data_IF_328468552850
#
_entry.id   IF_328468552850
#
_cell.length_a   1.000
_cell.length_b   1.000
_cell.length_c   1.000
_cell.angle_alpha   90.00
_cell.angle_beta   90.00
_cell.angle_gamma   90.00
#
_symmetry.space_group_name_H-M   'P 1'
#
loop_
_entity.id
_entity.type
_entity.pdbx_description
1 polymer ?
#
# COMPACT_ATOMS: atom_id res chain seq x y z
N UNK A 1 18.38 12.86 -10.84
CA UNK A 1 20.22 12.71 -10.44
C UNK A 1 20.23 14.08 -10.57
N UNK A 2 20.81 14.59 -11.76
CA UNK A 2 21.26 15.58 -11.91
C UNK A 2 21.27 16.38 -10.83
N UNK A 3 20.30 16.69 -9.90
CA UNK A 3 20.27 17.94 -8.90
C UNK A 3 21.03 16.87 -7.70
N UNK A 4 20.48 15.65 -7.12
CA UNK A 4 21.50 15.21 -6.20
C UNK A 4 22.58 14.65 -6.74
N UNK A 5 23.05 14.69 -7.24
CA UNK A 5 24.75 14.73 -7.80
C UNK A 5 25.68 16.19 -7.56
N UNK A 6 24.48 17.46 -7.78
CA UNK A 6 25.36 18.45 -7.47
C UNK A 6 25.12 18.82 -6.17
N UNK A 7 24.48 18.53 -5.02
CA UNK A 7 24.38 18.70 -3.99
C UNK A 7 25.38 17.82 -3.14
N UNK A 8 25.87 17.52 -3.59
CA UNK A 8 27.80 16.28 -2.81
C UNK A 8 27.11 15.48 -1.86
N UNK A 9 25.42 15.05 -2.35
CA UNK A 9 25.01 13.68 -1.22
C UNK A 9 25.56 12.42 -2.06
N UNK A 10 26.48 11.45 -0.81
CA UNK A 10 26.83 10.22 -1.46
C UNK A 10 25.91 9.50 -2.30
N UNK A 11 25.81 9.02 -3.18
CA UNK A 11 24.91 8.15 -3.43
C UNK A 11 25.33 6.54 -3.93
N UNK A 12 25.28 5.32 -2.91
CA UNK A 12 25.89 4.53 -2.70
C UNK A 12 24.62 3.21 -3.88
N UNK A 13 24.95 2.92 -4.60
CA UNK A 13 24.05 1.99 -5.56
C UNK A 13 24.10 0.25 -5.43
N UNK A 14 23.22 -0.45 -5.95
CA UNK A 14 23.22 -2.04 -5.49
C UNK A 14 23.68 -1.92 -4.04
N UNK A 15 23.39 -1.30 -2.70
CA UNK A 15 23.48 -1.13 -1.49
C UNK A 15 22.85 -2.82 -1.21
N UNK A 16 23.08 -3.44 -0.43
CA UNK A 16 22.93 -4.47 0.50
C UNK A 16 23.37 -4.69 1.54
N UNK A 17 22.78 -5.75 2.45
CA UNK A 17 23.08 -5.92 3.77
C UNK A 17 23.31 -4.76 4.61
N UNK A 18 21.80 -3.94 4.55
CA UNK A 18 21.67 -2.81 5.34
C UNK A 18 21.33 -3.33 6.42
N UNK A 19 22.24 -2.61 7.95
CA UNK A 19 21.70 -2.87 9.32
C UNK A 19 22.07 -1.64 10.22
N UNK A 20 20.99 -1.23 10.43
CA UNK A 20 21.20 -0.04 11.69
C UNK A 20 20.98 -0.80 13.16
N UNK A 21 22.46 0.29 13.43
CA UNK A 21 22.53 0.23 14.93
C UNK A 21 22.55 1.79 15.28
N UNK A 22 21.86 0.98 16.93
CA UNK A 22 21.69 2.30 17.98
C UNK A 22 22.11 1.53 19.20
N UNK A 23 21.71 2.86 19.55
CA UNK A 23 22.70 2.69 21.47
C UNK A 23 20.77 2.76 22.52
N UNK A 24 21.23 2.15 23.32
CA UNK A 24 19.62 2.05 24.33
C UNK A 24 19.54 3.43 24.97
N UNK A 25 18.73 4.11 25.06
CA UNK A 25 18.71 5.14 25.96
C UNK A 25 17.66 5.47 26.54
N UNK A 26 17.73 5.86 27.95
CA UNK A 26 16.62 6.07 28.86
C UNK A 26 15.07 6.00 28.26
N UNK A 27 14.62 6.66 27.29
CA UNK A 27 13.43 6.75 26.44
C UNK A 27 13.13 5.39 25.08
N UNK A 28 14.20 4.52 25.03
CA UNK A 28 13.86 3.68 23.95
C UNK A 28 15.31 3.82 23.36
N UNK A 29 15.49 3.31 22.12
CA UNK A 29 16.92 2.93 20.93
C UNK A 29 17.01 4.00 20.24
N UNK A 30 18.12 4.50 20.14
CA UNK A 30 18.62 5.66 19.03
C UNK A 30 19.35 5.11 17.98
N UNK A 31 19.05 5.69 16.69
CA UNK A 31 20.05 5.13 15.51
C UNK A 31 21.17 5.90 15.65
N UNK A 32 22.42 5.56 15.62
CA UNK A 32 24.14 5.81 15.70
C UNK A 32 24.23 5.63 14.42
N UNK A 33 23.97 4.56 13.74
CA UNK A 33 25.07 4.56 12.30
C UNK A 33 24.31 3.54 11.61
N UNK A 34 24.34 3.47 10.20
CA UNK A 34 23.87 2.36 9.56
C UNK A 34 25.32 1.36 8.68
N UNK A 35 25.29 0.54 8.63
CA UNK A 35 26.09 -0.40 7.87
C UNK A 35 25.46 -0.63 6.79
N UNK A 36 26.32 -1.54 5.22
CA UNK A 36 25.60 -1.71 4.44
C UNK A 36 26.86 -2.28 3.08
N UNK A 37 26.54 -3.31 2.32
CA UNK A 37 27.43 -3.01 1.71
C UNK A 37 27.39 -3.13 -0.03
N UNK A 38 27.88 -1.84 -0.80
CA UNK A 38 28.36 -1.60 -1.69
C UNK A 38 28.99 -1.92 -3.28
N UNK A 39 28.80 -2.69 -3.94
CA UNK A 39 29.84 -2.41 -5.42
C UNK A 39 31.24 -3.43 -4.61
N UNK A 40 30.88 -4.20 -3.66
CA UNK A 40 31.46 -5.47 -3.27
C UNK A 40 32.58 -4.71 -1.74
N UNK A 41 32.48 -3.73 -1.50
CA UNK A 41 32.80 -2.66 -0.48
C UNK A 41 31.76 -2.51 0.37
N UNK A 42 32.33 -2.66 1.82
CA UNK A 42 31.51 -2.57 3.42
C UNK A 42 31.73 -0.94 3.95
N UNK A 43 30.67 -0.76 4.34
CA UNK A 43 30.72 0.89 4.27
C UNK A 43 29.79 0.59 6.22
N UNK A 44 30.28 2.03 6.86
CA UNK A 44 29.58 2.55 8.05
C UNK A 44 29.37 3.74 7.68
N UNK A 45 28.32 4.57 7.78
CA UNK A 45 27.92 5.84 8.04
C UNK A 45 27.07 5.89 9.69
N UNK A 46 27.60 7.20 10.22
CA UNK A 46 27.03 7.93 11.31
C UNK A 46 25.95 8.07 10.94
N UNK A 47 24.57 8.38 11.51
CA UNK A 47 23.16 8.09 11.16
C UNK A 47 22.59 8.80 12.43
N UNK A 48 21.75 9.65 12.49
CA UNK A 48 21.13 10.01 13.63
C UNK A 48 19.43 9.31 13.25
N UNK A 49 19.04 9.62 11.74
CA UNK A 49 17.97 9.15 11.04
C UNK A 49 18.29 8.37 10.35
N UNK A 50 17.67 6.89 9.59
CA UNK A 50 17.53 5.94 8.81
C UNK A 50 16.05 6.29 8.27
N UNK A 51 15.98 6.68 7.01
CA UNK A 51 14.87 6.95 6.20
C UNK A 51 14.69 5.65 5.19
N UNK A 52 13.44 4.59 5.55
CA UNK A 52 13.16 3.26 4.45
C UNK A 52 12.67 3.83 3.42
N UNK A 53 12.60 3.35 2.05
CA UNK A 53 11.26 3.27 1.15
C UNK A 53 11.58 2.13 -0.08
N UNK A 54 10.59 1.37 0.56
CA UNK A 54 10.72 0.24 -0.23
C UNK A 54 9.29 -0.07 -1.30
N UNK A 55 8.71 1.23 -1.52
CA UNK A 55 8.06 1.22 -2.88
C UNK A 55 6.60 1.80 -2.17
N UNK A 56 5.46 1.83 -3.00
CA UNK A 56 4.11 2.33 -2.69
C UNK A 56 3.49 1.48 -2.69
N UNK A 57 2.06 1.33 -2.17
CA UNK A 57 0.88 0.41 -1.93
C UNK A 57 -0.69 1.78 -2.10
N UNK A 58 -1.27 1.03 -3.39
CA UNK A 58 -2.89 2.44 -3.17
C UNK A 58 -3.60 1.88 -1.53
N UNK A 59 -4.03 3.03 -1.82
CA UNK A 59 -5.20 3.36 -0.14
C UNK A 59 -6.44 2.74 -0.76
N UNK A 60 -6.77 1.48 -0.52
CA UNK A 60 -7.69 0.44 -0.99
C UNK A 60 -8.67 0.37 0.52
N UNK A 61 -8.75 1.13 1.21
CA UNK A 61 -9.67 1.73 2.47
C UNK A 61 -11.37 1.09 2.17
N UNK A 62 -11.11 2.15 1.34
CA UNK A 62 -13.19 2.75 1.69
C UNK A 62 -13.56 1.66 0.40
N UNK A 63 -12.95 1.34 -0.73
CA UNK A 63 -13.27 0.47 -1.87
C UNK A 63 -13.24 -0.87 -1.08
N UNK A 64 -13.34 -1.27 -0.20
CA UNK A 64 -12.79 -2.34 0.43
C UNK A 64 -14.21 -2.39 1.31
N UNK A 65 -14.33 -1.06 2.14
CA UNK A 65 -15.45 -0.93 2.92
C UNK A 65 -16.41 -1.85 1.97
N UNK A 66 -16.63 -0.73 0.97
CA UNK A 66 -17.81 -0.63 -0.07
C UNK A 66 -18.09 -2.08 -0.87
N UNK A 67 -16.71 -3.08 -0.34
CA UNK A 67 -16.76 -4.70 -0.90
C UNK A 67 -16.67 -4.37 -2.46
N UNK A 68 -15.92 -3.74 -2.80
CA UNK A 68 -15.52 -3.79 -4.13
C UNK A 68 -14.84 -4.50 -4.62
N UNK A 69 -14.49 -5.27 -5.50
CA UNK A 69 -13.39 -6.50 -5.57
C UNK A 69 -12.26 -6.08 -6.03
N UNK A 70 -11.45 -6.85 -5.52
CA UNK A 70 -9.89 -6.54 -5.59
C UNK A 70 -8.87 -7.85 -5.97
N UNK A 71 -7.89 -7.47 -6.79
CA UNK A 71 -7.39 -8.48 -7.46
C UNK A 71 -5.42 -7.97 -6.52
N UNK A 72 -4.90 -9.07 -6.21
CA UNK A 72 -3.62 -9.03 -6.01
C UNK A 72 -2.70 -8.63 -7.45
N UNK A 73 -1.59 -7.87 -7.28
CA UNK A 73 -0.59 -7.57 -8.23
C UNK A 73 0.80 -7.84 -8.12
N UNK A 74 0.85 -9.30 -8.80
CA UNK A 74 2.60 -9.54 -8.21
C UNK A 74 3.90 -8.75 -8.73
N UNK A 75 3.56 -7.83 -9.47
CA UNK A 75 4.68 -6.79 -9.54
C UNK A 75 4.44 -5.77 -8.96
N UNK A 76 3.10 -5.10 -8.41
CA UNK A 76 3.46 -3.66 -7.30
C UNK A 76 3.47 -4.60 -5.64
N UNK A 77 3.15 -5.68 -6.02
CA UNK A 77 3.02 -6.40 -4.20
C UNK A 77 1.83 -5.98 -3.58
N UNK A 78 0.91 -5.83 -4.11
CA UNK A 78 -0.34 -5.06 -3.46
C UNK A 78 -1.54 -5.46 -4.30
N UNK A 79 -2.52 -5.48 -3.74
CA UNK A 79 -3.97 -5.34 -3.81
C UNK A 79 -4.23 -3.85 -4.33
N UNK A 80 -5.46 -3.96 -5.48
CA UNK A 80 -6.02 -2.77 -5.75
C UNK A 80 -7.51 -3.34 -6.55
N UNK A 81 -8.46 -2.21 -6.54
CA UNK A 81 -9.68 -2.63 -6.77
C UNK A 81 -9.49 -2.85 -8.55
N UNK A 82 -10.48 -3.96 -9.10
CA UNK A 82 -10.80 -3.85 -10.38
C UNK A 82 -12.01 -2.62 -10.87
N UNK A 83 -11.31 -2.81 -11.67
CA UNK A 83 -12.29 -1.24 -12.21
C UNK A 83 -12.24 -1.48 -13.94
N UNK A 84 -13.05 -0.82 -14.52
CA UNK A 84 -13.12 -0.63 -15.94
C UNK A 84 -12.44 0.87 -16.59
N UNK A 85 -12.85 0.93 -17.88
CA UNK A 85 -11.98 1.79 -18.43
C UNK A 85 -12.28 2.80 -17.97
N UNK A 86 -13.08 3.60 -17.53
CA UNK A 86 -13.49 5.02 -16.56
C UNK A 86 -13.29 4.80 -15.16
N UNK A 87 -12.85 4.13 -15.00
CA UNK A 87 -12.69 4.10 -13.74
C UNK A 87 -13.75 3.67 -12.35
N UNK A 88 -14.91 2.76 -12.58
CA UNK A 88 -15.89 2.34 -12.38
C UNK A 88 -15.09 1.21 -11.36
N UNK A 89 -15.78 0.83 -10.45
CA UNK A 89 -15.30 -0.52 -9.83
C UNK A 89 -16.23 -1.48 -9.57
N UNK A 90 -16.09 -3.04 -9.06
CA UNK A 90 -17.68 -3.96 -9.54
C UNK A 90 -18.88 -3.23 -8.74
N UNK A 91 -18.36 -2.37 -7.80
CA UNK A 91 -19.60 -1.46 -7.27
C UNK A 91 -20.55 -0.44 -7.59
N UNK A 92 -21.58 -0.48 -8.44
CA UNK A 92 -22.35 0.43 -9.16
C UNK A 92 -22.27 1.98 -8.37
N UNK A 93 -21.62 3.23 -9.47
CA UNK A 93 -21.12 4.27 -8.44
C UNK A 93 -20.15 4.49 -8.35
N UNK A 94 -19.42 3.37 -7.91
CA UNK A 94 -18.30 3.72 -6.94
C UNK A 94 -17.20 3.84 -7.98
N UNK A 95 -16.38 4.94 -8.09
CA UNK A 95 -15.45 5.00 -9.09
C UNK A 95 -14.01 5.75 -8.14
N UNK A 96 -12.81 4.80 -8.67
CA UNK A 96 -11.54 5.10 -8.43
C UNK A 96 -10.39 5.58 -9.43
N UNK A 97 -9.64 7.29 -9.05
CA UNK A 97 -8.79 7.37 -9.98
C UNK A 97 -7.53 7.53 -9.32
N UNK A 98 -6.26 7.62 -10.46
CA UNK A 98 -5.01 7.84 -9.40
C UNK A 98 -4.62 6.62 -8.55
N UNK A 99 -3.98 6.68 -7.65
CA UNK A 99 -2.79 5.73 -6.75
C UNK A 99 -4.02 5.04 -6.24
N UNK A 100 -4.98 5.18 -6.29
CA UNK A 100 -5.75 4.35 -5.75
C UNK A 100 -6.62 3.04 -5.98
N UNK A 101 -6.10 3.66 -7.68
CA UNK A 101 -6.74 2.08 -8.57
C UNK A 101 -5.45 1.14 -9.36
N UNK A 102 -4.23 1.62 -8.51
CA UNK A 102 -2.89 0.72 -8.56
C UNK A 102 -1.82 2.23 -8.97
N UNK A 103 -0.59 2.05 -8.52
CA UNK A 103 0.36 2.90 -8.86
C UNK A 103 0.94 2.97 -9.98
N UNK A 104 0.85 4.50 -10.87
CA UNK A 104 0.76 4.10 -11.90
C UNK A 104 1.60 6.01 -12.06
N UNK A 105 1.86 6.54 -11.44
CA UNK A 105 2.58 8.03 -11.36
C UNK A 105 2.01 9.16 -11.83
N UNK A 106 2.28 10.17 -11.36
CA UNK A 106 1.32 11.49 -11.37
C UNK A 106 0.84 11.79 -12.40
N UNK A 107 1.55 12.21 -13.48
CA UNK A 107 0.71 12.05 -14.88
C UNK A 107 -0.63 11.28 -15.03
N UNK A 108 -0.03 9.84 -15.18
CA UNK A 108 -1.11 9.36 -15.51
C UNK A 108 -2.25 9.11 -14.45
N UNK A 109 -2.37 9.46 -13.06
CA UNK A 109 -2.69 10.07 -12.08
C UNK A 109 -3.85 10.77 -12.41
N UNK A 110 -3.34 11.98 -12.50
CA UNK A 110 -4.04 13.09 -12.91
C UNK A 110 -4.91 13.04 -14.50
N UNK A 111 -4.63 11.89 -15.42
CA UNK A 111 -5.08 12.05 -16.75
C UNK A 111 -6.64 11.06 -15.90
N UNK A 112 -6.17 10.13 -15.23
CA UNK A 112 -7.02 9.13 -15.06
C UNK A 112 -8.12 10.36 -13.75
N UNK A 113 -8.20 10.91 -13.26
CA UNK A 113 -9.07 11.64 -12.56
C UNK A 113 -9.86 12.70 -13.45
N UNK A 114 -9.04 12.93 -14.53
CA UNK A 114 -9.90 13.82 -15.90
C UNK A 114 -11.14 12.47 -16.44
N UNK A 115 -10.97 11.66 -16.63
CA UNK A 115 -11.37 10.57 -17.54
C UNK A 115 -12.40 10.00 -16.64
N UNK A 116 -12.38 9.57 -15.27
CA UNK A 116 -13.25 9.35 -14.60
C UNK A 116 -14.15 10.49 -14.21
N UNK A 117 -13.68 12.12 -13.93
CA UNK A 117 -14.96 12.64 -13.95
C UNK A 117 -15.81 12.91 -14.63
N UNK A 118 -15.40 12.61 -15.98
CA UNK A 118 -15.71 12.71 -17.20
C UNK A 118 -17.16 11.94 -17.24
N UNK A 119 -16.47 10.41 -16.78
CA UNK A 119 -17.23 9.17 -16.45
C UNK A 119 -18.78 9.86 -15.09
N UNK A 120 -18.07 10.15 -14.26
CA UNK A 120 -19.23 10.43 -12.69
C UNK A 120 -20.08 11.17 -14.13
N UNK A 121 -20.04 12.64 -14.30
CA UNK A 121 -20.63 13.23 -15.12
C UNK A 121 -21.87 13.02 -16.21
N UNK A 122 -21.69 12.02 -16.83
CA UNK A 122 -21.56 11.00 -17.81
C UNK A 122 -23.32 10.44 -16.56
N UNK A 123 -22.73 9.47 -16.20
CA UNK A 123 -23.15 8.71 -15.08
C UNK A 123 -24.62 9.65 -14.20
N UNK A 124 -24.10 10.89 -13.90
CA UNK A 124 -25.40 11.46 -13.65
C UNK A 124 -25.97 12.77 -14.18
N UNK A 125 -26.59 12.11 -16.05
CA UNK A 125 -26.61 12.92 -17.09
C UNK A 125 -26.58 14.52 -16.87
N UNK A 126 -25.50 14.73 -16.96
CA UNK A 126 -24.35 16.18 -17.09
C UNK A 126 -24.13 16.51 -18.58
N UNK A 127 -23.74 15.20 -19.09
CA UNK A 127 -23.08 14.77 -20.06
C UNK A 127 -23.09 13.42 -21.43
N UNK A 128 -23.20 13.53 -22.20
CA UNK A 128 -23.87 13.00 -23.20
C UNK A 128 -22.63 12.11 -23.12
N UNK A 129 -23.01 10.43 -23.60
CA UNK A 129 -22.15 9.54 -23.56
C UNK A 129 -20.78 9.81 -24.78
N UNK A 130 -21.46 10.19 -26.51
CA UNK A 130 -20.47 10.77 -27.29
C UNK A 130 -19.67 12.19 -27.26
N UNK A 131 -19.76 13.12 -25.89
CA UNK A 131 -19.38 13.90 -25.91
C UNK A 131 -18.30 13.40 -24.90
N UNK A 132 -18.63 12.92 -23.61
CA UNK A 132 -17.53 12.22 -23.07
C UNK A 132 -16.78 11.38 -23.65
N UNK A 133 -17.16 10.19 -24.67
CA UNK A 133 -15.98 9.34 -25.57
C UNK A 133 -14.77 10.65 -26.28
N UNK A 134 -15.23 11.44 -26.70
CA UNK A 134 -14.71 12.53 -27.87
C UNK A 134 -13.95 14.04 -26.47
N UNK A 135 -14.27 14.23 -25.63
CA UNK A 135 -13.35 14.67 -24.39
C UNK A 135 -12.55 13.59 -23.94
N UNK A 136 -12.78 12.78 -23.72
CA UNK A 136 -11.46 11.86 -22.50
C UNK A 136 -10.80 11.05 -23.92
N UNK A 137 -10.64 11.21 -25.44
CA UNK A 137 -9.73 10.96 -25.97
C UNK A 137 -8.46 11.13 -26.24
N UNK A 138 -8.28 12.25 -25.86
CA UNK A 138 -6.85 13.35 -25.42
C UNK A 138 -5.93 12.17 -24.50
N UNK A 139 -7.38 12.39 -23.12
CA UNK A 139 -6.87 11.87 -22.10
C UNK A 139 -6.34 10.54 -21.86
N UNK A 140 -6.79 9.66 -22.38
CA UNK A 140 -7.08 8.39 -22.81
C UNK A 140 -5.64 7.59 -23.33
N UNK A 141 -5.43 8.59 -24.62
CA UNK A 141 -4.25 8.18 -25.37
C UNK A 141 -3.00 8.80 -24.62
N UNK A 142 -2.72 9.68 -23.91
CA UNK A 142 -1.58 10.38 -23.35
C UNK A 142 -1.56 9.25 -21.76
N UNK A 143 -2.65 8.89 -20.99
CA UNK A 143 -2.05 8.10 -19.86
C UNK A 143 -2.09 6.74 -20.52
N UNK A 144 -2.30 6.28 -22.15
CA UNK A 144 -1.44 5.05 -22.69
C UNK A 144 0.23 5.19 -22.29
N UNK A 145 0.26 6.52 -23.27
CA UNK A 145 1.52 6.62 -23.37
C UNK A 145 2.45 6.62 -21.69
N UNK A 146 1.95 7.15 -21.18
CA UNK A 146 2.53 7.31 -19.92
C UNK A 146 2.34 5.82 -18.79
N UNK A 147 1.53 5.26 -19.14
CA UNK A 147 1.83 4.00 -18.78
C UNK A 147 2.91 3.04 -19.19
N UNK A 148 2.96 2.98 -20.39
CA UNK A 148 4.10 2.45 -21.43
C UNK A 148 5.13 2.30 -20.70
N UNK A 149 5.78 2.53 -19.70
CA UNK A 149 7.03 3.07 -19.49
C UNK A 149 7.15 2.15 -17.98
N UNK A 150 5.58 1.51 -17.27
CA UNK A 150 5.43 1.23 -16.00
C UNK A 150 6.22 -0.22 -15.99
N UNK A 151 6.10 -1.40 -17.20
CA UNK A 151 6.42 -2.72 -17.11
C UNK A 151 7.78 -2.58 -16.91
N UNK A 152 8.96 -1.30 -17.27
CA UNK A 152 10.12 -1.83 -17.42
C UNK A 152 10.53 -0.68 -15.65
N UNK A 153 9.66 -0.06 -15.42
CA UNK A 153 9.73 0.98 -13.92
C UNK A 153 9.70 -0.38 -12.97
N UNK A 154 8.45 -1.28 -13.04
CA UNK A 154 8.00 -2.38 -12.24
C UNK A 154 9.34 -3.72 -12.56
N UNK A 155 10.07 -3.58 -13.04
CA UNK A 155 10.83 -4.59 -13.16
C UNK A 155 12.27 -4.12 -12.91
N UNK A 156 12.75 -2.88 -12.84
CA UNK A 156 14.13 -2.48 -12.70
C UNK A 156 13.93 -1.94 -11.23
N UNK A 157 12.88 -1.55 -10.37
CA UNK A 157 12.80 -1.80 -9.01
C UNK A 157 11.48 -2.27 -8.29
N UNK A 158 11.50 -3.55 -8.52
CA UNK A 158 11.18 -4.68 -8.24
C UNK A 158 10.36 -4.50 -6.83
N UNK A 159 9.07 -4.87 -6.13
CA UNK A 159 9.04 -4.37 -4.96
C UNK A 159 9.29 -5.51 -4.29
N UNK A 160 9.63 -5.08 -2.47
CA UNK A 160 10.31 -6.91 -2.11
C UNK A 160 9.91 -7.40 -2.07
N UNK A 161 10.23 -8.51 -2.21
CA UNK A 161 9.58 -10.28 -1.98
C UNK A 161 10.26 -11.03 -0.59
N UNK A 162 10.86 -10.10 -0.03
CA UNK A 162 11.59 -10.84 1.20
C UNK A 162 10.66 -10.41 2.24
N UNK A 163 9.79 -9.56 2.20
CA UNK A 163 8.65 -9.32 3.25
C UNK A 163 8.02 -10.51 4.06
N UNK A 164 7.59 -11.50 2.90
CA UNK A 164 6.71 -13.12 3.30
C UNK A 164 8.12 -13.97 4.39
N UNK A 165 9.50 -13.57 4.29
CA UNK A 165 10.61 -14.29 4.84
C UNK A 165 10.89 -13.60 6.32
N UNK A 166 10.30 -12.47 6.45
CA UNK A 166 11.09 -11.84 8.02
C UNK A 166 10.93 -12.39 9.47
N UNK A 167 11.87 -12.20 10.27
CA UNK A 167 12.28 -13.09 10.88
C UNK A 167 10.85 -12.88 12.15
N UNK A 168 11.58 -14.00 13.09
CA UNK A 168 9.88 -14.03 13.96
C UNK A 168 9.62 -13.04 15.09
N UNK A 169 10.71 -11.94 15.31
CA UNK A 169 11.19 -10.68 15.94
C UNK A 169 10.07 -9.97 15.46
N UNK A 170 10.29 -9.69 13.96
CA UNK A 170 9.80 -8.17 12.89
C UNK A 170 8.48 -8.02 13.29
N UNK A 171 8.57 -6.96 14.15
CA UNK A 171 6.90 -6.09 14.31
C UNK A 171 6.24 -6.29 12.71
N UNK A 172 4.64 -6.78 12.12
CA UNK A 172 4.47 -6.63 11.26
C UNK A 172 2.79 -5.36 11.83
N UNK A 173 2.41 -5.86 12.74
CA UNK A 173 1.39 -4.48 13.20
C UNK A 173 1.84 -3.86 14.43
N UNK A 174 2.78 -2.47 14.15
CA UNK A 174 3.03 -1.59 15.04
C UNK A 174 1.79 -1.44 16.18
N UNK A 175 0.55 -1.12 15.50
CA UNK A 175 -0.11 -0.32 16.39
C UNK A 175 -0.65 -1.83 17.11
N UNK A 176 -0.63 -2.80 17.29
CA UNK A 176 -0.93 -3.75 18.30
C UNK A 176 0.40 -4.65 18.68
N UNK A 177 1.69 -4.40 18.04
CA UNK A 177 2.89 -5.13 18.25
C UNK A 177 2.58 -6.34 18.05
N UNK A 178 2.05 -6.68 17.17
CA UNK A 178 1.92 -7.89 16.73
C UNK A 178 3.63 -8.71 15.82
N UNK A 179 4.22 -9.49 16.38
CA UNK A 179 5.43 -10.06 15.34
C UNK A 179 5.32 -10.99 14.22
N UNK A 180 5.77 -11.36 13.54
CA UNK A 180 5.41 -12.48 12.49
C UNK A 180 5.76 -13.87 13.02
N UNK A 181 6.60 -14.36 14.10
CA UNK A 181 6.33 -15.14 15.17
C UNK A 181 4.75 -15.39 15.94
N UNK A 182 4.34 -14.61 16.27
CA UNK A 182 2.90 -14.29 16.34
C UNK A 182 1.67 -14.93 15.98
N UNK A 183 2.13 -14.45 14.68
CA UNK A 183 1.08 -14.76 13.27
C UNK A 183 1.87 -15.94 13.20
N UNK A 184 2.49 -16.58 12.59
CA UNK A 184 2.91 -17.90 12.33
C UNK A 184 2.62 -19.24 13.36
N UNK A 185 2.42 -18.55 14.70
CA UNK A 185 2.33 -19.50 15.57
C UNK A 185 0.35 -19.73 16.03
N UNK A 186 -0.25 -18.27 15.49
CA UNK A 186 -1.85 -18.53 15.27
C UNK A 186 -2.35 -19.12 13.79
N UNK A 187 -0.72 -18.89 12.63
CA UNK A 187 -1.60 -20.23 11.42
C UNK A 187 -1.33 -21.48 11.93
N UNK A 188 -0.57 -22.00 13.01
CA UNK A 188 -0.04 -23.56 13.25
C UNK A 188 -1.65 -23.92 14.42
N UNK A 189 -1.79 -22.61 14.65
CA UNK A 189 -3.49 -22.79 15.69
C UNK A 189 -4.76 -22.92 14.71
N UNK A 190 -4.37 -22.57 14.10
CA UNK A 190 -5.56 -22.92 12.58
C UNK A 190 -5.60 -21.55 12.01
N UNK A 191 -5.35 -20.23 12.27
CA UNK A 191 -5.70 -18.95 11.49
C UNK A 191 -5.29 -19.05 10.64
N UNK A 192 -6.15 -19.00 9.21
CA UNK A 192 -6.03 -19.24 8.05
C UNK A 192 -5.92 -18.49 7.02
N UNK A 193 -6.19 -16.52 7.76
CA UNK A 193 -6.65 -15.86 7.03
C UNK A 193 -6.53 -14.22 7.95
N UNK A 194 -6.16 -13.47 7.40
CA UNK A 194 -6.07 -11.89 8.02
C UNK A 194 -7.35 -11.44 8.85
N UNK A 195 -7.96 -11.86 8.73
CA UNK A 195 -9.65 -11.51 9.25
C UNK A 195 -9.22 -12.63 10.54
N UNK A 196 -8.83 -14.06 10.17
CA UNK A 196 -8.87 -14.52 11.79
C UNK A 196 -7.66 -14.10 12.46
N UNK A 197 -6.61 -13.60 11.83
CA UNK A 197 -5.50 -12.73 12.80
C UNK A 197 -5.77 -11.45 13.27
N UNK A 198 -6.90 -10.78 12.77
CA UNK A 198 -7.51 -10.06 13.75
C UNK A 198 -8.45 -10.60 15.46
N UNK A 199 -8.97 -11.53 15.14
CA UNK A 199 -9.34 -12.03 16.40
C UNK A 199 -8.48 -13.06 17.05
N UNK A 200 -7.39 -13.60 16.51
CA UNK A 200 -6.65 -14.26 17.41
C UNK A 200 -5.32 -12.94 17.93
N UNK A 201 -5.05 -12.40 17.34
CA UNK A 201 -3.83 -11.19 17.64
C UNK A 201 -4.01 -10.05 17.58
N UNK A 202 -5.27 -9.40 17.08
CA UNK A 202 -6.23 -7.98 17.08
C UNK A 202 -4.79 -7.09 15.89
N UNK A 203 -4.28 -8.05 15.07
CA UNK A 203 -3.37 -7.27 14.08
C UNK A 203 -4.58 -6.84 13.11
N UNK A 204 -4.11 -5.22 12.99
CA UNK A 204 -4.70 -4.79 11.71
C UNK A 204 -6.29 -4.13 12.47
N UNK A 205 -6.17 -4.19 13.45
CA UNK A 205 -7.29 -3.46 14.72
C UNK A 205 -7.31 -1.98 15.49
N UNK A 206 -5.94 -1.47 15.12
CA UNK A 206 -5.34 -0.35 15.81
C UNK A 206 -5.64 0.50 14.95
N UNK A 207 -5.09 1.69 15.52
CA UNK A 207 -5.71 3.37 14.94
C UNK A 207 -5.77 3.39 13.28
N UNK A 208 -4.14 2.83 12.60
CA UNK A 208 -4.50 2.67 11.47
C UNK A 208 -5.27 1.73 10.70
N UNK A 209 -6.29 0.95 11.35
CA UNK A 209 -7.23 -0.22 10.75
C UNK A 209 -6.69 -0.84 9.30
N UNK A 210 -5.39 -1.38 9.62
CA UNK A 210 -4.63 -2.37 9.08
C UNK A 210 -3.73 -1.66 7.79
N UNK A 211 -3.94 0.00 7.97
CA UNK A 211 -3.23 0.30 6.56
C UNK A 211 -1.73 0.49 6.23
N UNK A 212 -0.86 0.04 7.43
CA UNK A 212 0.05 -0.23 7.74
C UNK A 212 0.91 -1.90 7.32
N UNK A 213 -0.35 -2.22 7.96
CA UNK A 213 0.22 -4.31 8.09
C UNK A 213 -0.78 -5.29 7.45
N UNK A 214 -1.42 -4.59 6.33
CA UNK A 214 -2.50 -5.44 5.76
C UNK A 214 -1.03 -6.16 4.24
N UNK A 215 -0.75 -5.61 3.77
CA UNK A 215 0.74 -6.17 3.16
C UNK A 215 1.32 -7.19 3.68
N UNK A 216 2.20 -6.44 4.31
CA UNK A 216 2.98 -7.50 5.06
C UNK A 216 2.48 -9.32 6.10
N UNK A 217 1.32 -8.50 6.18
CA UNK A 217 0.28 -9.93 6.83
C UNK A 217 0.00 -10.44 6.12
N UNK A 218 -0.31 -10.52 4.32
CA UNK A 218 -0.97 -11.10 3.59
C UNK A 218 0.40 -12.08 2.98
N UNK A 219 1.43 -11.27 2.95
CA UNK A 219 2.74 -11.84 2.39
C UNK A 219 3.45 -12.73 3.47
N UNK A 220 3.10 -12.35 4.55
CA UNK A 220 3.88 -13.62 5.78
C UNK A 220 3.32 -14.65 5.41
N UNK A 221 1.84 -14.33 5.67
CA UNK A 221 0.43 -15.81 5.63
C UNK A 221 1.02 -16.43 4.22
N UNK A 222 0.97 -16.13 3.01
CA UNK A 222 1.20 -16.58 1.85
C UNK A 222 2.14 -17.68 1.50
N UNK A 223 3.62 -16.87 2.54
CA UNK A 223 4.82 -17.41 2.30
C UNK A 223 4.26 -18.77 3.66
N UNK A 224 4.18 -18.08 4.53
CA UNK A 224 3.90 -19.47 5.68
C UNK A 224 3.06 -20.59 5.21
N UNK A 225 1.98 -20.51 4.47
CA UNK A 225 1.00 -21.77 4.10
C UNK A 225 1.31 -21.90 2.74
N UNK A 226 1.89 -21.44 1.97
CA UNK A 226 2.48 -21.89 0.64
C UNK A 226 1.49 -21.56 -0.49
N UNK A 227 0.34 -20.57 -0.01
CA UNK A 227 -0.41 -20.20 -1.01
C UNK A 227 0.28 -18.97 -1.40
N UNK A 228 -0.91 -18.50 -2.73
CA UNK A 228 -0.82 -17.10 -3.45
C UNK A 228 -1.67 -16.08 -2.42
N UNK A 229 -1.01 -15.01 -2.50
CA UNK A 229 -1.61 -13.73 -1.75
C UNK A 229 -3.10 -13.21 -1.81
N UNK A 230 -3.66 -13.56 -3.40
CA UNK A 230 -4.39 -13.70 -3.57
C UNK A 230 -5.39 -14.14 -3.20
N UNK A 231 -5.14 -15.71 -2.63
CA UNK A 231 -5.80 -16.49 -2.11
C UNK A 231 -6.16 -16.18 -0.67
N UNK A 232 -4.88 -15.74 0.10
CA UNK A 232 -4.74 -15.62 1.53
C UNK A 232 -5.94 -14.05 1.47
N UNK A 233 -5.92 -13.53 0.53
CA UNK A 233 -7.18 -12.16 0.93
C UNK A 233 -6.22 -11.11 1.80
N UNK A 234 -7.18 -10.14 2.04
CA UNK A 234 -7.05 -8.99 3.16
C UNK A 234 -7.65 -9.13 4.00
N UNK A 235 -7.45 -7.56 4.75
CA UNK A 235 -8.01 -7.09 5.94
C UNK A 235 -9.87 -7.17 5.25
N UNK A 236 -10.70 -7.34 6.11
CA UNK A 236 -12.27 -7.14 5.82
C UNK A 236 -12.28 -5.83 6.46
N UNK A 237 -12.58 -4.32 5.95
CA UNK A 237 -12.41 -3.00 6.14
C UNK A 237 -13.66 -2.66 7.12
N UNK A 238 -13.87 -1.86 8.43
CA UNK A 238 -15.23 -1.81 8.64
C UNK A 238 -15.26 -0.66 9.06
N UNK A 239 -16.55 0.37 9.16
CA UNK A 239 -16.58 1.87 9.79
C UNK A 239 -16.46 1.83 11.38
N UNK A 240 -16.09 2.51 11.68
CA UNK A 240 -15.24 4.04 11.35
C UNK A 240 -13.62 3.78 10.71
N UNK A 241 -13.99 3.84 8.97
CA UNK A 241 -12.09 4.04 8.55
C UNK A 241 -10.99 4.50 9.01
N UNK A 242 -11.53 5.50 9.95
CA UNK A 242 -10.60 6.64 10.87
C UNK A 242 -11.15 6.65 12.22
N UNK A 243 -9.51 7.21 13.33
CA UNK A 243 -10.97 6.98 14.70
C UNK A 243 -11.74 8.22 14.52
N UNK A 244 -12.72 8.16 15.48
CA UNK A 244 -13.74 9.08 15.70
C UNK A 244 -13.55 9.76 17.06
N UNK A 245 -14.15 10.58 17.49
CA UNK A 245 -14.08 11.39 18.55
C UNK A 245 -15.59 10.59 19.65
N UNK A 246 -15.59 10.44 20.66
CA UNK A 246 -17.00 10.32 21.38
C UNK A 246 -17.73 11.31 20.72
N UNK A 247 -17.45 12.32 21.00
CA UNK A 247 -18.43 13.61 21.09
C UNK A 247 -19.37 13.48 18.99
N UNK A 248 -17.95 13.12 18.22
CA UNK A 248 -18.47 12.77 16.50
C UNK A 248 -19.79 11.25 16.93
N UNK A 249 -19.49 10.03 17.72
CA UNK A 249 -20.00 9.36 17.80
C UNK A 249 -21.88 9.88 18.37
N UNK A 250 -21.84 10.87 19.27
CA UNK A 250 -22.98 11.19 20.54
C UNK A 250 -23.94 12.16 19.36
N UNK A 251 -23.32 13.04 18.20
CA UNK A 251 -23.67 13.96 17.34
C UNK A 251 -24.27 12.89 16.14
N UNK A 252 -24.06 11.87 16.20
CA UNK A 252 -25.09 11.33 14.96
C UNK A 252 -26.41 10.51 15.43
N UNK A 253 -26.86 10.81 16.96
CA UNK A 253 -27.79 10.69 17.27
C UNK A 253 -28.65 11.52 17.36
N UNK A 254 -28.65 12.67 16.92
CA UNK A 254 -29.08 13.93 16.71
C UNK A 254 -29.72 14.19 15.29
N UNK A 255 -29.42 13.21 14.46
CA UNK A 255 -30.63 13.03 13.30
C UNK A 255 -30.08 13.99 12.11
N UNK A 256 -28.61 14.05 12.02
CA UNK A 256 -28.41 14.64 10.63
C UNK A 256 -27.38 13.75 9.82
N UNK A 257 -28.49 13.31 9.02
CA UNK A 257 -28.31 12.32 7.48
C UNK A 257 -29.13 12.73 6.73
#
# INVERSE_FOLDING_TARGET
MRTVNRSGVPIYRGASHLQAHGSKQTRGEKVTSLSFRSQGTDYAIDADVVALHEGVTPNTQLTRLLQAEHRWDDRQRCFHPLTNQWGETSEPGVYVAGDGGGIAGSLAAERSGMITGLAVAQSLGLLAEAARDFISEEQRMRRFIDLSIRPFLDSYYPAPNWIGKVGDDVILCRCEEVTAGQLRAAMAHGCSGPNQAKSFLRCGMGACQGRMCAASVTEVMAATSGATPDAVGSFRIRPPIKPVTLAEVAALEQGVL
#
